data_IF_664481545143
#
_entry.id   IF_664481545143
#
_cell.length_a   1.000
_cell.length_b   1.000
_cell.length_c   1.000
_cell.angle_alpha   90.00
_cell.angle_beta   90.00
_cell.angle_gamma   90.00
#
_symmetry.space_group_name_H-M   'P 1'
#
loop_
_entity.id
_entity.type
_entity.pdbx_description
1 polymer ?
#
# COMPACT_ATOMS: atom_id res chain seq x y z
N UNK A 1 -33.21 18.34 -15.90
CA UNK A 1 -31.75 17.66 -15.55
C UNK A 1 -31.01 18.25 -15.90
N UNK A 2 -29.91 18.63 -14.57
CA UNK A 2 -28.99 19.36 -14.42
C UNK A 2 -28.22 18.62 -15.30
N UNK A 3 -27.19 18.73 -16.26
CA UNK A 3 -26.19 17.86 -16.89
C UNK A 3 -25.20 18.24 -16.04
N UNK A 4 -24.79 17.03 -15.49
CA UNK A 4 -23.38 16.87 -14.60
C UNK A 4 -21.95 17.04 -15.67
N UNK A 5 -21.31 18.30 -15.85
CA UNK A 5 -19.98 18.80 -15.98
C UNK A 5 -19.68 17.67 -15.92
N UNK A 6 -19.23 16.68 -16.78
CA UNK A 6 -17.73 15.11 -16.92
C UNK A 6 -16.49 15.33 -16.18
N UNK A 7 -16.09 16.93 -16.32
CA UNK A 7 -14.93 17.69 -16.09
C UNK A 7 -15.05 17.96 -14.26
N UNK A 8 -16.23 18.16 -13.90
CA UNK A 8 -16.06 18.68 -12.66
C UNK A 8 -15.22 18.03 -11.58
N UNK A 9 -14.55 16.64 -11.81
CA UNK A 9 -14.20 15.78 -10.86
C UNK A 9 -12.43 15.95 -11.12
N UNK A 10 -11.81 17.10 -12.11
CA UNK A 10 -10.51 17.33 -12.80
C UNK A 10 -10.40 18.19 -11.04
N UNK A 11 -11.05 18.69 -10.59
CA UNK A 11 -10.96 20.11 -9.61
C UNK A 11 -10.22 18.82 -8.14
N UNK A 12 -11.04 18.31 -7.74
CA UNK A 12 -10.76 17.41 -6.69
C UNK A 12 -9.53 16.28 -6.63
N UNK A 13 -9.47 16.15 -7.97
CA UNK A 13 -8.10 15.46 -8.44
C UNK A 13 -7.12 15.93 -8.02
N UNK A 14 -7.11 17.34 -9.22
CA UNK A 14 -5.66 17.92 -9.01
C UNK A 14 -5.47 18.53 -7.43
N UNK A 15 -6.33 18.37 -6.31
CA UNK A 15 -6.06 18.92 -5.19
C UNK A 15 -6.05 17.47 -4.41
N UNK A 16 -6.23 16.58 -4.73
CA UNK A 16 -5.45 15.26 -4.19
C UNK A 16 -4.27 14.63 -4.22
N UNK A 17 -3.94 14.82 -5.48
CA UNK A 17 -2.60 14.59 -6.13
C UNK A 17 -1.57 15.18 -5.59
N UNK A 18 -1.90 17.18 -5.42
CA UNK A 18 -1.41 18.07 -4.86
C UNK A 18 -1.20 17.56 -3.41
N UNK A 19 -1.92 17.02 -2.78
CA UNK A 19 -2.02 16.82 -1.62
C UNK A 19 -1.00 15.19 -1.73
N UNK A 20 -1.48 14.51 -2.20
CA UNK A 20 -0.63 13.17 -1.86
C UNK A 20 0.77 13.25 -2.44
N UNK A 21 1.17 14.48 -2.84
CA UNK A 21 2.71 14.47 -3.08
C UNK A 21 3.05 15.52 -1.87
N UNK A 22 2.55 16.02 -1.10
CA UNK A 22 3.18 16.60 0.40
C UNK A 22 3.29 15.86 1.11
N UNK A 23 2.17 15.02 1.54
CA UNK A 23 2.35 13.98 2.69
C UNK A 23 3.26 12.58 2.10
N UNK A 24 3.99 12.56 0.69
CA UNK A 24 4.95 11.68 0.56
C UNK A 24 6.07 12.06 0.81
N UNK A 25 6.46 14.03 0.40
CA UNK A 25 7.73 14.57 0.47
C UNK A 25 7.81 14.84 2.39
N UNK A 26 6.88 15.08 3.12
CA UNK A 26 6.91 15.38 4.25
C UNK A 26 7.55 13.93 4.64
N UNK A 27 6.65 12.91 4.57
CA UNK A 27 6.97 11.67 5.00
C UNK A 27 8.60 10.85 4.96
N UNK A 28 9.01 11.66 3.83
CA UNK A 28 10.31 10.86 2.99
C UNK A 28 11.58 11.90 4.35
N UNK A 29 10.84 13.32 4.45
CA UNK A 29 11.60 14.21 5.13
C UNK A 29 12.07 14.35 6.17
N UNK A 30 10.62 13.57 7.27
CA UNK A 30 10.42 13.50 8.69
C UNK A 30 11.37 12.22 9.04
N UNK A 31 11.02 10.93 8.07
CA UNK A 31 11.89 9.57 8.25
C UNK A 31 12.93 9.34 7.29
N UNK A 32 14.18 9.81 6.90
CA UNK A 32 15.39 9.82 5.51
C UNK A 32 15.38 8.10 6.23
N UNK A 33 15.15 6.98 7.06
CA UNK A 33 15.60 5.77 7.23
C UNK A 33 14.80 5.58 6.85
N UNK A 34 13.63 5.40 6.03
CA UNK A 34 12.49 4.31 5.74
C UNK A 34 13.15 4.13 3.75
N UNK A 35 12.80 2.82 3.60
CA UNK A 35 12.98 2.55 2.55
C UNK A 35 12.46 2.69 1.41
N UNK A 36 12.44 3.00 -0.06
CA UNK A 36 11.18 2.88 -1.04
C UNK A 36 12.14 2.47 -2.31
N UNK A 37 12.09 1.06 -2.55
CA UNK A 37 12.67 0.92 -3.66
C UNK A 37 11.67 1.09 -5.17
N UNK A 38 10.60 0.82 -4.95
CA UNK A 38 9.60 1.45 -5.84
C UNK A 38 8.26 1.67 -5.25
N UNK A 39 7.92 3.03 -6.42
CA UNK A 39 6.77 3.46 -5.80
C UNK A 39 5.62 3.85 -6.41
N UNK A 40 4.72 3.08 -6.30
CA UNK A 40 3.11 3.35 -7.48
C UNK A 40 1.96 4.11 -7.11
N UNK A 41 1.71 5.12 -7.73
CA UNK A 41 0.26 5.67 -7.62
C UNK A 41 -0.93 5.05 -8.38
N UNK A 42 -2.07 5.15 -7.36
CA UNK A 42 -3.36 4.86 -8.11
C UNK A 42 -4.26 6.26 -7.97
N UNK A 43 -5.33 6.56 -8.71
CA UNK A 43 -5.91 7.68 -8.82
C UNK A 43 -7.09 7.33 -9.32
N UNK A 44 -7.99 8.01 -8.77
CA UNK A 44 -9.47 7.40 -9.28
C UNK A 44 -10.12 9.05 -8.89
N UNK A 45 -10.68 8.91 -9.92
CA UNK A 45 -11.90 10.72 -10.08
C UNK A 45 -13.20 9.82 -10.51
N UNK A 46 -14.49 10.88 -9.99
CA UNK A 46 -15.89 10.41 -10.20
C UNK A 46 -16.79 11.78 -10.42
N UNK A 47 -17.16 11.79 -11.49
CA UNK A 47 -18.43 12.92 -11.81
C UNK A 47 -19.66 11.95 -12.05
N UNK A 48 -20.55 12.25 -11.34
CA UNK A 48 -22.03 11.45 -12.11
C UNK A 48 -23.30 12.69 -11.57
N UNK A 49 -24.55 12.14 -11.69
CA UNK A 49 -25.48 13.05 -11.23
C UNK A 49 -26.04 12.83 -10.27
N UNK A 50 -25.51 11.79 -8.98
CA UNK A 50 -26.17 11.59 -8.19
C UNK A 50 -25.52 11.85 -6.68
N UNK A 51 -23.92 11.84 -6.97
CA UNK A 51 -23.32 12.37 -5.67
C UNK A 51 -22.63 13.72 -6.72
N UNK A 52 -21.39 14.26 -5.49
CA UNK A 52 -20.53 15.30 -5.75
C UNK A 52 -19.68 14.75 -6.21
N UNK A 53 -18.86 15.36 -7.24
CA UNK A 53 -17.64 15.00 -7.50
C UNK A 53 -16.54 14.96 -6.59
N UNK A 54 -15.94 13.83 -7.23
CA UNK A 54 -14.74 13.35 -6.30
C UNK A 54 -13.84 12.55 -6.77
N UNK A 55 -12.48 12.77 -5.64
CA UNK A 55 -11.07 11.57 -5.83
C UNK A 55 -10.71 11.47 -4.89
N UNK A 56 -9.71 10.08 -5.25
CA UNK A 56 -9.07 9.57 -4.46
C UNK A 56 -7.84 8.96 -4.98
N UNK A 57 -6.76 9.68 -4.10
CA UNK A 57 -5.24 8.79 -4.70
C UNK A 57 -4.57 8.43 -3.31
N UNK A 58 -4.63 7.09 -4.01
CA UNK A 58 -3.13 6.47 -3.07
C UNK A 58 -1.79 6.21 -3.42
N UNK A 59 -1.11 5.66 -2.58
CA UNK A 59 0.55 5.92 -2.70
C UNK A 59 0.72 4.37 -2.12
N UNK A 60 1.14 3.44 -3.46
CA UNK A 60 1.88 2.15 -3.04
C UNK A 60 3.72 1.97 -2.73
N UNK A 61 3.81 2.23 -1.11
CA UNK A 61 4.92 2.12 -1.15
C UNK A 61 5.62 0.38 -1.50
N UNK A 62 6.63 0.36 -2.40
CA UNK A 62 7.51 -0.98 -2.00
C UNK A 62 9.00 -0.66 -1.58
N UNK A 63 8.95 -1.52 -0.28
CA UNK A 63 10.21 -1.87 0.54
C UNK A 63 11.14 -2.29 0.04
N UNK A 64 12.58 -2.48 1.04
CA UNK A 64 13.59 -3.48 0.20
C UNK A 64 13.65 -4.95 0.86
N UNK A 65 12.54 -4.87 1.62
CA UNK A 65 12.34 -6.34 2.36
C UNK A 65 11.52 -6.36 3.49
N UNK A 66 11.20 -6.99 4.24
CA UNK A 66 10.07 -7.18 5.38
C UNK A 66 10.12 -6.27 6.66
N UNK A 67 11.50 -6.22 6.58
CA UNK A 67 12.20 -5.12 7.76
C UNK A 67 11.48 -3.66 7.52
N UNK A 68 11.71 -3.25 6.31
CA UNK A 68 11.48 -2.26 6.24
C UNK A 68 9.85 -1.82 5.54
N UNK A 69 8.80 -3.34 5.86
CA UNK A 69 7.25 -2.76 5.64
C UNK A 69 7.24 -3.12 7.27
N UNK A 70 8.04 -3.05 7.83
CA UNK A 70 7.53 -3.12 9.60
C UNK A 70 8.26 -1.87 9.97
N UNK A 71 9.47 -1.24 9.43
CA UNK A 71 9.53 0.27 9.38
C UNK A 71 8.87 1.26 9.20
N UNK A 72 8.30 1.28 7.99
CA UNK A 72 7.12 1.79 7.78
C UNK A 72 5.61 1.69 8.28
N UNK A 73 5.34 0.71 8.51
CA UNK A 73 3.91 -0.09 9.67
C UNK A 73 4.08 0.51 10.83
N UNK A 74 5.24 1.21 11.68
CA UNK A 74 5.62 1.54 13.00
C UNK A 74 5.47 3.47 12.80
N UNK A 75 6.20 3.99 11.62
CA UNK A 75 6.14 5.41 11.58
C UNK A 75 4.50 5.46 11.68
N UNK A 76 3.62 4.87 10.77
CA UNK A 76 2.32 5.33 9.97
C UNK A 76 1.76 4.50 11.08
N UNK A 77 2.13 4.06 12.63
CA UNK A 77 0.70 3.34 13.46
C UNK A 77 0.02 2.72 12.93
N UNK A 78 0.40 2.01 12.16
CA UNK A 78 -0.27 0.85 11.14
C UNK A 78 0.17 -0.94 12.04
N UNK A 79 -1.00 -1.91 11.96
CA UNK A 79 -0.65 -3.33 12.54
C UNK A 79 -0.27 -3.24 10.68
N UNK A 80 0.73 -4.30 11.13
CA UNK A 80 1.97 -4.83 9.73
C UNK A 80 0.53 -6.23 9.67
N UNK A 81 -0.05 -6.59 8.78
CA UNK A 81 -0.13 -7.94 8.76
C UNK A 81 0.47 -8.75 7.64
N UNK A 82 0.33 -9.77 8.01
CA UNK A 82 1.52 -10.99 7.31
C UNK A 82 1.36 -12.42 6.75
N UNK A 83 1.70 -12.42 5.79
CA UNK A 83 0.79 -13.34 5.03
C UNK A 83 2.07 -14.19 4.47
N UNK A 84 2.66 -15.60 4.52
CA UNK A 84 2.91 -16.25 3.84
C UNK A 84 2.71 -17.07 2.71
N UNK A 85 3.25 -16.92 1.36
CA UNK A 85 3.06 -17.70 0.06
C UNK A 85 3.65 -18.58 -0.71
N UNK A 86 3.37 -19.54 -1.36
CA UNK A 86 3.87 -20.41 -2.45
C UNK A 86 3.83 -20.08 -3.29
N UNK A 87 5.28 -19.50 -4.29
CA UNK A 87 5.88 -20.00 -5.81
C UNK A 87 6.19 -20.38 -6.51
N UNK A 88 6.15 -21.90 -6.13
CA UNK A 88 6.48 -23.18 -6.68
C UNK A 88 7.91 -23.01 -6.09
N UNK A 89 8.75 -23.18 -6.66
CA UNK A 89 10.49 -22.97 -5.97
C UNK A 89 10.92 -22.26 -4.87
N UNK A 90 9.77 -21.02 -4.52
CA UNK A 90 10.51 -20.13 -3.56
C UNK A 90 9.37 -20.17 -2.67
N UNK A 91 9.12 -19.53 -1.06
CA UNK A 91 8.05 -19.38 -0.61
C UNK A 91 8.71 -18.21 0.21
N UNK A 92 7.53 -17.05 0.02
CA UNK A 92 7.81 -15.80 0.24
C UNK A 92 7.24 -15.39 2.16
N UNK A 93 7.51 -14.62 2.71
CA UNK A 93 6.71 -13.99 3.65
C UNK A 93 6.55 -12.62 3.26
N UNK A 94 5.54 -12.11 3.20
CA UNK A 94 4.65 -10.56 2.79
C UNK A 94 4.05 -10.12 3.68
N UNK A 95 5.02 -8.32 4.46
CA UNK A 95 4.12 -7.72 5.26
C UNK A 95 3.29 -6.60 4.22
N UNK A 96 2.12 -6.70 4.60
CA UNK A 96 1.11 -5.67 3.99
C UNK A 96 0.67 -4.71 5.38
N UNK A 97 0.74 -3.13 5.30
CA UNK A 97 -0.32 -2.47 5.95
C UNK A 97 -0.90 -1.28 4.84
N UNK A 98 -2.01 -0.93 5.91
CA UNK A 98 -2.95 0.18 4.32
C UNK A 98 -2.89 1.16 5.29
N UNK A 99 -3.34 2.55 5.31
CA UNK A 99 -3.15 3.51 6.58
C UNK A 99 -3.63 5.21 5.80
N UNK A 100 -4.86 5.55 6.14
CA UNK A 100 -4.83 7.10 5.52
C UNK A 100 -4.02 8.27 6.37
N UNK A 101 -3.06 8.53 5.74
CA UNK A 101 -2.25 10.06 5.79
C UNK A 101 -3.11 11.75 5.19
N UNK A 102 -3.43 12.24 6.53
CA UNK A 102 -4.21 13.13 5.19
C UNK A 102 -4.88 13.31 4.21
N UNK A 103 -5.76 12.30 4.02
CA UNK A 103 -6.81 11.83 3.52
C UNK A 103 -6.38 10.76 2.05
N UNK A 104 -4.99 10.68 2.16
CA UNK A 104 -4.10 9.90 1.27
C UNK A 104 -3.88 8.80 1.65
N UNK A 105 -4.84 7.51 1.03
CA UNK A 105 -4.47 6.24 1.25
C UNK A 105 -2.91 5.94 1.45
N UNK A 106 -2.24 5.11 2.21
CA UNK A 106 -0.65 4.20 2.25
C UNK A 106 -0.76 3.14 2.05
N UNK A 107 -0.62 2.59 0.75
CA UNK A 107 -0.18 1.01 1.24
C UNK A 107 1.39 0.88 1.37
N UNK A 108 1.77 0.28 2.06
CA UNK A 108 3.30 -0.68 2.10
C UNK A 108 3.18 -1.93 1.67
N UNK A 109 4.25 -2.39 1.02
CA UNK A 109 4.32 -3.73 0.77
C UNK A 109 6.12 -3.80 0.92
N UNK A 110 6.11 -5.36 1.52
CA UNK A 110 7.74 -5.55 1.84
C UNK A 110 7.46 -7.27 1.64
N UNK A 111 8.86 -7.87 1.34
CA UNK A 111 9.11 -8.85 1.38
C UNK A 111 10.22 -10.01 1.29
N UNK A 112 10.47 -10.61 1.95
CA UNK A 112 11.59 -11.77 2.09
C UNK A 112 10.98 -13.04 1.63
N UNK A 113 12.18 -13.79 1.05
CA UNK A 113 11.95 -14.87 0.82
C UNK A 113 12.70 -16.08 2.18
N UNK A 114 11.71 -17.05 1.93
CA UNK A 114 11.72 -17.92 3.44
C UNK A 114 13.29 -18.80 2.88
N UNK A 115 14.47 -19.33 3.76
CA UNK A 115 15.17 -20.37 3.48
C UNK A 115 14.73 -21.29 3.27
N UNK A 116 15.55 -22.40 2.48
CA UNK A 116 14.83 -23.71 2.13
C UNK A 116 13.97 -24.75 3.44
N UNK A 117 14.88 -24.74 4.89
CA UNK A 117 14.31 -24.78 6.08
C UNK A 117 12.57 -24.59 6.09
N UNK A 118 13.02 -23.33 6.39
CA UNK A 118 11.62 -22.18 6.91
C UNK A 118 10.57 -22.92 5.89
N UNK A 119 11.11 -22.64 4.61
CA UNK A 119 10.11 -22.87 3.12
C UNK A 119 9.05 -24.64 3.54
N UNK A 120 10.27 -25.61 3.78
CA UNK A 120 9.86 -27.01 4.17
C UNK A 120 9.24 -26.91 5.65
N UNK A 121 9.69 -26.68 6.21
CA UNK A 121 8.85 -26.16 7.61
C UNK A 121 7.36 -25.81 7.02
N UNK A 122 6.91 -24.71 6.89
CA UNK A 122 5.77 -24.19 6.45
C UNK A 122 5.00 -25.18 5.39
N UNK A 123 5.80 -25.89 4.16
CA UNK A 123 4.91 -26.83 3.39
C UNK A 123 4.31 -27.76 5.07
N UNK A 124 4.96 -28.46 5.18
CA UNK A 124 4.90 -29.20 6.27
C UNK A 124 3.94 -29.03 7.50
N UNK A 125 3.56 -28.00 7.46
CA UNK A 125 2.77 -27.52 8.69
C UNK A 125 0.72 -27.39 7.84
N UNK A 126 1.04 -26.52 6.83
CA UNK A 126 0.22 -26.50 5.69
C UNK A 126 -0.34 -28.24 5.46
N UNK A 127 0.21 -29.32 5.36
CA UNK A 127 -0.40 -30.48 5.28
C UNK A 127 -0.78 -31.19 5.91
N UNK A 128 -0.36 -30.94 7.08
CA UNK A 128 -0.81 -30.95 8.46
C UNK A 128 -2.46 -30.61 9.33
N UNK A 129 -2.86 -29.59 8.38
CA UNK A 129 -3.93 -28.60 8.81
C UNK A 129 -5.30 -29.11 8.03
N UNK A 130 -5.16 -29.78 7.62
CA UNK A 130 -6.37 -30.66 7.33
C UNK A 130 -6.73 -32.14 7.81
N UNK A 131 -7.61 -31.73 8.95
CA UNK A 131 -8.39 -32.39 10.28
C UNK A 131 -9.46 -31.64 10.71
#
# INVERSE_FOLDING_TARGET
>A
MATTDPLAALVPLEGALFRAGQVARRLIAEHPELTVTRSKWHTYSRADSYAPPSAEVGWQVYTDGLDGARAWAAVLGAELALKTSDAGAFVFETGHCTVEVDGVEIEVDGSRMLTDTEAVAWRAAQAGGEG
#
